data_IF_561074624316
#
_entry.id   IF_561074624316
#
_cell.length_a   1.000
_cell.length_b   1.000
_cell.length_c   1.000
_cell.angle_alpha   90.00
_cell.angle_beta   90.00
_cell.angle_gamma   90.00
#
_symmetry.space_group_name_H-M   'P 1'
#
loop_
_entity.id
_entity.type
_entity.pdbx_description
1 polymer ?
#
# COMPACT_ATOMS: atom_id res chain seq x y z
N UNK A 1 -1.20 -0.17 7.65
CA UNK A 1 -1.03 0.45 8.99
C UNK A 1 0.06 -0.01 9.01
N UNK A 2 0.87 -1.14 9.36
CA UNK A 2 2.03 -2.03 9.37
C UNK A 2 2.75 -1.69 8.52
N UNK A 3 2.30 -2.17 7.38
CA UNK A 3 3.99 -2.11 6.08
C UNK A 3 4.13 -0.62 6.23
N UNK A 4 3.49 0.26 6.06
CA UNK A 4 3.35 2.14 6.49
C UNK A 4 4.43 2.18 7.82
N UNK A 5 3.83 1.89 8.71
CA UNK A 5 4.88 1.91 10.24
C UNK A 5 6.35 1.28 10.15
N UNK A 6 6.31 -0.13 9.37
CA UNK A 6 7.63 -0.90 9.23
C UNK A 6 8.56 0.03 8.22
N UNK A 7 8.37 0.29 6.64
CA UNK A 7 8.63 1.87 6.13
C UNK A 7 9.18 2.52 7.14
N UNK A 8 8.61 3.26 7.55
CA UNK A 8 8.42 4.62 8.20
C UNK A 8 9.45 4.08 9.11
N UNK A 9 9.96 3.20 10.17
CA UNK A 9 10.73 2.93 11.26
C UNK A 9 12.14 2.24 10.38
N UNK A 10 12.36 1.68 9.32
CA UNK A 10 13.28 0.71 8.94
C UNK A 10 12.69 -0.44 9.03
N UNK A 11 11.53 -0.92 9.81
CA UNK A 11 11.66 -2.44 10.40
C UNK A 11 11.16 -3.31 9.59
N UNK A 12 12.44 -4.09 9.23
CA UNK A 12 12.50 -5.27 7.95
C UNK A 12 11.14 -6.51 8.83
N UNK A 13 11.31 -6.85 9.77
CA UNK A 13 10.68 -7.75 10.41
C UNK A 13 8.89 -7.38 10.69
N UNK A 14 8.90 -6.53 11.02
CA UNK A 14 7.36 -5.29 10.44
C UNK A 14 7.57 -5.72 9.52
N UNK A 15 7.78 -5.54 8.38
CA UNK A 15 7.61 -5.55 6.68
C UNK A 15 7.24 -7.01 6.78
N UNK A 16 7.75 -7.86 6.52
CA UNK A 16 7.37 -9.67 6.73
C UNK A 16 6.47 -10.14 7.49
N UNK A 17 6.13 -9.50 8.12
CA UNK A 17 4.99 -9.72 9.50
C UNK A 17 3.25 -9.11 8.25
N UNK A 18 3.85 -7.74 7.74
CA UNK A 18 2.97 -7.58 7.19
C UNK A 18 2.88 -8.00 6.31
N UNK A 19 3.13 -8.29 5.47
CA UNK A 19 2.86 -9.39 3.92
C UNK A 19 2.49 -10.58 4.31
N UNK A 20 2.59 -11.32 5.02
CA UNK A 20 2.05 -12.07 6.13
C UNK A 20 0.37 -12.23 6.30
N UNK A 21 0.23 -10.34 7.09
CA UNK A 21 -1.22 -10.22 7.35
C UNK A 21 -2.11 -10.01 6.38
N UNK A 22 -1.60 -9.28 5.24
CA UNK A 22 -1.96 -9.47 4.03
C UNK A 22 -2.25 -10.86 2.73
N UNK A 23 -1.97 -11.48 3.73
CA UNK A 23 -1.87 -13.16 2.86
C UNK A 23 -1.05 -13.52 1.63
N UNK A 24 0.06 -12.86 1.85
CA UNK A 24 1.38 -13.42 1.33
C UNK A 24 2.20 -14.96 2.37
N UNK A 25 2.49 -15.49 1.40
CA UNK A 25 2.83 -16.55 1.74
C UNK A 25 4.41 -17.30 1.20
N UNK A 26 5.30 -17.91 1.70
CA UNK A 26 6.79 -18.66 1.48
C UNK A 26 7.65 -17.43 1.16
N UNK A 27 7.36 -15.91 1.67
CA UNK A 27 8.32 -14.82 0.86
C UNK A 27 9.97 -15.35 1.22
N UNK A 28 10.82 -15.22 0.32
CA UNK A 28 12.03 -15.17 0.44
C UNK A 28 12.51 -13.86 1.13
N UNK A 29 13.65 -13.96 1.59
CA UNK A 29 14.07 -12.06 2.20
C UNK A 29 14.25 -11.38 0.94
N UNK A 30 14.68 -12.46 -0.22
CA UNK A 30 15.13 -10.91 -1.21
C UNK A 30 13.66 -10.97 -2.16
N UNK A 31 13.01 -11.55 -2.18
CA UNK A 31 11.29 -11.24 -2.52
C UNK A 31 10.61 -10.13 -1.68
N UNK A 32 11.20 -10.01 -0.12
CA UNK A 32 10.53 -8.83 0.48
C UNK A 32 11.36 -7.34 0.08
N UNK A 33 12.35 -7.61 0.05
CA UNK A 33 13.36 -6.25 -0.42
C UNK A 33 12.45 -5.66 -1.78
N UNK A 34 12.18 -7.09 -2.61
CA UNK A 34 11.79 -6.41 -4.22
C UNK A 34 10.29 -5.84 -3.90
N UNK A 35 9.47 -6.51 -3.36
CA UNK A 35 8.35 -5.76 -2.79
C UNK A 35 8.14 -4.46 -2.32
N UNK A 36 9.49 -4.33 -1.38
CA UNK A 36 9.75 -3.04 -0.49
C UNK A 36 10.14 -2.20 -1.36
N UNK A 37 10.93 -2.05 -2.20
CA UNK A 37 11.21 -1.42 -3.28
C UNK A 37 9.27 -0.69 -3.85
N UNK A 38 8.72 -1.59 -4.62
CA UNK A 38 7.25 -1.43 -4.86
C UNK A 38 6.49 -0.82 -3.59
N UNK A 39 6.93 -0.73 -2.20
CA UNK A 39 5.95 -0.32 -1.46
C UNK A 39 6.91 1.06 -0.83
N UNK A 40 7.97 1.39 -1.05
CA UNK A 40 8.51 2.44 -0.40
C UNK A 40 8.14 3.31 -1.75
N UNK A 41 8.32 2.86 -2.96
CA UNK A 41 7.67 3.98 -4.17
C UNK A 41 6.18 4.34 -3.90
N UNK A 42 5.16 3.82 -3.75
CA UNK A 42 3.70 3.93 -3.20
C UNK A 42 4.05 4.56 -2.23
N UNK A 43 4.34 4.54 -1.11
CA UNK A 43 4.58 5.25 -0.03
C UNK A 43 5.37 6.37 -0.05
N UNK A 44 6.00 6.79 -0.66
CA UNK A 44 7.10 7.83 -0.75
C UNK A 44 6.44 9.14 -0.15
N UNK A 45 5.14 9.21 -1.08
CA UNK A 45 4.74 11.18 -0.50
C UNK A 45 4.42 10.81 1.07
N UNK A 46 3.74 9.73 1.46
CA UNK A 46 3.38 10.15 3.01
C UNK A 46 4.50 9.39 3.98
N UNK A 47 5.85 8.83 3.66
CA UNK A 47 7.05 9.06 4.35
C UNK A 47 7.73 10.30 4.30
N UNK A 48 7.15 11.28 3.85
CA UNK A 48 7.59 12.88 3.59
C UNK A 48 6.84 13.96 3.76
N UNK A 49 7.54 14.15 5.47
CA UNK A 49 6.24 15.53 6.32
C UNK A 49 6.78 17.09 5.29
N UNK A 50 6.43 16.94 4.26
CA UNK A 50 6.38 18.64 3.38
C UNK A 50 5.12 18.22 2.33
N UNK A 51 4.69 19.72 1.61
CA UNK A 51 3.69 19.57 0.57
C UNK A 51 4.45 19.28 -0.56
N UNK A 52 3.95 18.39 -1.12
CA UNK A 52 4.53 17.93 -2.44
C UNK A 52 3.60 17.28 -3.71
N UNK A 53 3.64 17.20 -4.67
CA UNK A 53 2.98 16.16 -5.46
C UNK A 53 3.49 14.72 -5.20
N UNK A 54 2.38 14.03 -6.02
CA UNK A 54 2.40 12.91 -5.20
C UNK A 54 3.62 11.72 -6.53
N UNK A 55 4.33 12.76 -7.61
CA UNK A 55 5.30 12.28 -8.28
C UNK A 55 6.46 13.34 -8.16
N UNK A 56 6.27 14.33 -7.52
CA UNK A 56 7.87 15.00 -7.08
C UNK A 56 7.84 15.93 -8.43
N UNK A 57 7.54 16.53 -9.26
CA UNK A 57 8.11 16.62 -10.27
C UNK A 57 8.21 15.77 -11.61
N UNK A 58 7.90 14.23 -11.69
CA UNK A 58 8.36 13.09 -12.29
C UNK A 58 7.21 13.35 -13.40
N UNK A 59 7.09 13.16 -14.79
CA UNK A 59 6.14 12.85 -15.55
C UNK A 59 5.21 11.63 -15.39
N UNK A 60 3.89 12.12 -15.18
CA UNK A 60 2.92 10.86 -14.73
C UNK A 60 2.76 9.42 -15.52
N UNK A 61 3.64 9.75 -16.85
CA UNK A 61 4.11 8.57 -17.37
C UNK A 61 4.96 7.50 -17.84
N UNK A 62 6.25 8.34 -16.49
CA UNK A 62 7.43 7.51 -16.71
C UNK A 62 7.31 7.14 -15.27
N UNK A 63 6.81 7.79 -14.23
CA UNK A 63 6.95 8.12 -12.76
C UNK A 63 6.72 6.38 -12.09
N UNK A 64 5.76 5.88 -12.78
CA UNK A 64 5.58 4.41 -12.29
C UNK A 64 5.94 2.85 -12.96
N UNK A 65 5.84 3.37 -14.19
CA UNK A 65 6.15 2.31 -15.24
C UNK A 65 7.72 1.67 -14.70
N UNK A 66 8.68 2.84 -14.79
CA UNK A 66 10.18 2.03 -14.45
C UNK A 66 10.06 1.37 -13.79
N UNK A 67 9.71 1.70 -12.10
CA UNK A 67 9.48 0.97 -10.77
C UNK A 67 8.73 -0.25 -11.16
N UNK A 68 7.56 -0.33 -11.56
CA UNK A 68 6.43 -1.61 -11.81
C UNK A 68 7.41 -2.37 -12.87
N UNK A 69 8.48 -1.91 -13.97
CA UNK A 69 8.96 -3.20 -14.90
C UNK A 69 10.15 -3.44 -13.85
N UNK A 70 10.79 -2.81 -13.06
CA UNK A 70 11.90 -3.34 -12.19
C UNK A 70 11.44 -4.11 -11.33
N UNK A 71 10.32 -3.89 -10.55
CA UNK A 71 10.53 -5.05 -9.70
C UNK A 71 9.19 -6.38 -10.56
N UNK A 72 8.80 -6.10 -11.75
CA UNK A 72 7.88 -7.31 -12.22
C UNK A 72 9.31 -8.14 -13.10
N UNK A 73 10.40 -7.67 -13.40
CA UNK A 73 11.57 -8.29 -13.58
C UNK A 73 12.26 -9.10 -12.53
N UNK A 74 12.73 -8.59 -11.63
CA UNK A 74 13.29 -9.07 -10.60
C UNK A 74 12.35 -10.29 -9.95
N UNK A 75 10.87 -10.14 -9.82
CA UNK A 75 9.95 -10.97 -9.51
C UNK A 75 9.91 -12.22 -10.30
N UNK A 76 10.33 -11.88 -11.78
CA UNK A 76 10.43 -13.15 -12.71
C UNK A 76 11.98 -13.96 -12.41
N UNK A 77 12.55 -13.20 -11.88
CA UNK A 77 14.07 -13.61 -11.65
C UNK A 77 14.36 -14.91 -10.51
N UNK A 78 13.73 -13.89 -9.53
CA UNK A 78 13.88 -14.93 -7.78
C UNK A 78 12.78 -15.78 -7.95
N UNK A 79 11.56 -15.85 -8.96
CA UNK A 79 10.54 -16.81 -8.41
C UNK A 79 9.01 -16.15 -8.39
N UNK A 80 7.94 -16.14 -8.89
CA UNK A 80 6.79 -16.28 -8.97
C UNK A 80 6.18 -16.21 -7.65
N UNK A 81 5.65 -14.65 -7.15
CA UNK A 81 4.77 -14.44 -5.87
C UNK A 81 3.50 -14.44 -6.25
N UNK A 82 2.60 -15.24 -5.88
CA UNK A 82 1.15 -15.38 -5.95
C UNK A 82 0.49 -14.33 -5.10
N UNK A 83 0.29 -12.90 -5.37
CA UNK A 83 -0.36 -11.52 -4.69
C UNK A 83 -1.84 -12.22 -3.90
N UNK A 84 -1.97 -11.82 -2.78
CA UNK A 84 -3.18 -12.41 -2.22
C UNK A 84 -4.69 -11.09 -2.79
N UNK A 85 -5.79 -11.93 -3.06
CA UNK A 85 -6.76 -10.71 -4.28
C UNK A 85 -7.05 -9.54 -3.67
N UNK A 86 -7.42 -9.38 -2.08
CA UNK A 86 -7.22 -8.04 -1.69
C UNK A 86 -6.12 -7.09 -1.76
N UNK A 87 -4.84 -7.37 -1.76
CA UNK A 87 -3.44 -6.78 -2.00
C UNK A 87 -3.86 -6.22 -3.33
N UNK A 88 -4.04 -6.86 -4.71
CA UNK A 88 -3.97 -6.18 -5.75
C UNK A 88 -5.29 -5.48 -6.47
N UNK A 89 -6.75 -5.75 -5.47
CA UNK A 89 -7.37 -4.87 -5.08
C UNK A 89 -7.23 -3.42 -5.05
N UNK A 90 -6.27 -3.60 -3.94
CA UNK A 90 -5.78 -2.26 -2.81
C UNK A 90 -4.73 -1.61 -3.66
N UNK A 91 -3.40 -2.23 -3.96
CA UNK A 91 -2.55 -1.73 -5.04
C UNK A 91 -2.98 -0.86 -6.17
N UNK A 92 -4.29 -1.49 -7.26
CA UNK A 92 -4.94 -0.79 -8.24
C UNK A 92 -5.39 0.70 -7.60
N UNK A 93 -6.54 0.15 -6.46
CA UNK A 93 -6.90 1.41 -6.25
C UNK A 93 -6.03 2.86 -5.82
N UNK A 94 -4.88 2.38 -4.85
CA UNK A 94 -4.07 3.35 -4.59
C UNK A 94 -3.15 3.63 -5.96
N UNK A 95 -2.48 2.82 -6.51
CA UNK A 95 -2.41 3.77 -8.27
C UNK A 95 -3.45 4.71 -9.08
N UNK A 96 -4.75 3.96 -9.24
CA UNK A 96 -5.86 5.00 -9.34
C UNK A 96 -6.33 6.61 -8.71
N UNK A 97 -5.99 6.48 -7.46
CA UNK A 97 -5.95 7.31 -6.96
C UNK A 97 -4.47 8.52 -7.50
N UNK A 98 -3.85 7.72 -6.98
CA UNK A 98 -2.96 8.39 -7.19
C UNK A 98 -2.68 9.12 -8.74
N UNK A 99 -3.09 8.25 -10.13
CA UNK A 99 -3.39 8.98 -11.32
C UNK A 99 -3.81 10.32 -11.40
N UNK A 100 -5.30 10.41 -10.20
CA UNK A 100 -6.19 11.71 -10.07
C UNK A 100 -5.35 12.40 -9.47
N UNK A 101 -4.33 12.33 -8.45
CA UNK A 101 -3.89 13.15 -8.04
C UNK A 101 -2.52 13.64 -8.86
N UNK A 102 -1.92 13.24 -9.73
CA UNK A 102 -1.59 13.60 -10.80
C UNK A 102 -1.86 14.39 -12.05
N UNK A 103 -2.98 14.24 -12.11
CA UNK A 103 -3.95 14.61 -13.17
C UNK A 103 -4.55 16.56 -12.75
N UNK A 104 -4.60 16.29 -11.42
CA UNK A 104 -5.05 17.34 -11.09
C UNK A 104 -4.40 18.39 -10.66
N UNK A 105 -2.70 18.05 -10.47
CA UNK A 105 -1.62 18.93 -9.94
C UNK A 105 -1.76 18.99 -8.67
N UNK A 106 -1.80 18.21 -7.88
CA UNK A 106 -2.50 18.33 -6.35
C UNK A 106 -1.08 18.47 -5.64
N UNK A 107 -1.16 19.53 -4.94
CA UNK A 107 0.03 19.65 -3.73
C UNK A 107 -0.79 19.82 -2.27
N UNK A 108 0.17 18.47 -1.66
CA UNK A 108 -1.11 18.40 -0.42
C UNK A 108 0.37 18.12 0.58
N UNK A 109 0.29 17.42 1.72
CA UNK A 109 1.15 17.14 2.83
C UNK A 109 0.66 16.20 2.66
N UNK A 110 1.00 14.66 2.00
CA UNK A 110 0.16 13.23 2.25
C UNK A 110 0.90 13.18 3.29
N UNK A 111 1.64 13.33 3.83
CA UNK A 111 1.92 12.74 5.40
C UNK A 111 1.14 12.70 6.40
N UNK A 112 1.02 14.36 6.97
CA UNK A 112 -0.31 14.21 7.66
C UNK A 112 -1.51 14.00 7.44
N UNK A 113 -1.97 13.88 6.01
CA UNK A 113 -3.47 13.16 5.74
C UNK A 113 -3.73 11.90 6.13
N UNK A 114 -2.45 11.44 5.65
CA UNK A 114 -2.51 9.40 5.93
C UNK A 114 -2.10 9.18 7.81
N UNK A 115 -1.32 9.93 8.08
CA UNK A 115 -1.08 10.08 9.37
C UNK A 115 -2.68 10.23 10.07
N UNK A 116 -3.39 11.51 10.11
CA UNK A 116 -4.65 11.43 10.46
C UNK A 116 -5.43 10.52 10.44
N UNK A 117 -5.62 10.14 9.09
CA UNK A 117 -6.31 8.85 8.52
C UNK A 117 -6.50 7.30 9.37
N UNK A 118 -4.72 7.16 9.61
CA UNK A 118 -4.86 5.93 10.35
C UNK A 118 -5.00 6.04 11.98
N UNK A 119 -4.43 7.46 12.13
CA UNK A 119 -4.38 7.77 13.60
C UNK A 119 -6.03 6.88 14.26
N UNK A 120 -7.22 7.71 13.63
CA UNK A 120 -8.04 7.15 14.52
C UNK A 120 -8.48 5.77 14.18
N UNK A 121 -7.82 5.04 13.59
CA UNK A 121 -8.08 3.02 13.05
C UNK A 121 -7.76 2.33 14.30
N UNK A 122 -9.64 1.74 14.51
CA UNK A 122 -9.59 0.54 15.37
C UNK A 122 -10.31 -0.29 14.89
N UNK A 123 -9.57 -1.50 14.56
CA UNK A 123 -10.01 -2.95 14.08
C UNK A 123 -11.46 -3.22 14.87
N UNK A 124 -11.38 -2.83 16.12
CA UNK A 124 -12.62 -3.79 17.10
C UNK A 124 -13.87 -2.55 16.74
N UNK A 125 -13.95 -1.23 16.35
CA UNK A 125 -14.69 -0.59 16.12
C UNK A 125 -15.37 -0.52 14.95
N UNK A 126 -14.45 -1.05 13.84
CA UNK A 126 -14.56 -1.42 12.30
C UNK A 126 -15.25 -2.50 12.29
N UNK A 127 -14.98 -4.01 13.12
CA UNK A 127 -15.66 -5.09 13.17
C UNK A 127 -17.09 -4.99 13.65
N UNK A 128 -17.05 -3.99 14.54
CA UNK A 128 -18.44 -4.11 15.66
C UNK A 128 -19.33 -3.45 14.23
N UNK A 129 -18.91 -1.92 13.84
CA UNK A 129 -19.63 -1.15 12.72
C UNK A 129 -20.24 -2.11 11.22
N UNK A 130 -19.63 -3.02 10.73
CA UNK A 130 -19.19 -3.97 9.68
C UNK A 130 -20.40 -4.97 9.68
N UNK A 131 -19.83 -5.83 11.14
CA UNK A 131 -21.17 -7.13 11.35
C UNK A 131 -22.76 -6.07 11.56
N UNK A 132 -22.88 -5.34 12.05
CA UNK A 132 -23.93 -4.20 12.16
C UNK A 132 -24.46 -3.73 10.74
N UNK A 133 -23.36 -3.55 10.25
CA UNK A 133 -24.12 -3.21 8.33
C UNK A 133 -24.58 -4.11 7.77
N UNK A 134 -23.69 -5.81 7.57
CA UNK A 134 -23.89 -6.64 6.92
C UNK A 134 -25.15 -7.16 7.75
N UNK A 135 -25.00 -7.56 8.99
CA UNK A 135 -26.39 -7.75 9.65
C UNK A 135 -27.61 -7.14 9.06
N UNK A 136 -27.66 -5.62 9.21
CA UNK A 136 -28.30 -4.61 8.05
C UNK A 136 -28.76 -4.87 6.79
N UNK A 137 -27.97 -5.08 6.31
CA UNK A 137 -27.89 -5.65 4.72
C UNK A 137 -28.44 -7.30 4.26
N UNK A 138 -28.64 -7.93 5.49
CA UNK A 138 -28.81 -9.63 5.10
C UNK A 138 -27.28 -10.35 4.30
N UNK A 139 -26.38 -9.92 4.50
CA UNK A 139 -25.20 -10.44 4.05
C UNK A 139 -24.84 -11.33 5.23
N UNK A 140 -24.53 -12.52 4.67
CA UNK A 140 -23.90 -13.30 5.62
C UNK A 140 -23.12 -13.26 6.35
N UNK A 141 -22.24 -13.58 6.96
CA UNK A 141 -20.92 -13.41 7.94
C UNK A 141 -20.16 -14.07 7.01
N UNK A 142 -18.89 -13.77 7.01
CA UNK A 142 -17.95 -14.72 6.15
C UNK A 142 -17.03 -15.66 6.95
N UNK A 143 -17.17 -17.09 5.99
CA UNK A 143 -17.18 -17.89 6.49
C UNK A 143 -15.90 -18.36 6.91
#
# INVERSE_FOLDING_TARGET
>A
VELYRALETDDRDRAAAAYENWGFHNLSNDLIDVLNVWARFIYAPMLDDRVRSVADGIKPGEYGRKEAFGVHKRLRELGPVTPPREFVFMDRAAIGLGSVFLHLGAELNFHKLFNATIDAFDVAKLDKRQNAALKKAGVPPAA
#
